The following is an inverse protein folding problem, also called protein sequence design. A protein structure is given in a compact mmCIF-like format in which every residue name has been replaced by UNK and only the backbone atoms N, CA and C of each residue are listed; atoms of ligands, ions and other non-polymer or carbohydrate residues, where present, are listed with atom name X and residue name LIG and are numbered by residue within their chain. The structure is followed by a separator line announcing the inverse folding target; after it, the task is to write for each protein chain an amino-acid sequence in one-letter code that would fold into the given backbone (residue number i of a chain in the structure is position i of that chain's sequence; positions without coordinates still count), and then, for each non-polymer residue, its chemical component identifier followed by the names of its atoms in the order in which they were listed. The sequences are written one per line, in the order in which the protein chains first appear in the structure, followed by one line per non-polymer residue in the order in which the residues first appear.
data_IF_984136057352
#
_entry.id   IF_984136057352
#
_cell.length_a   1.000
_cell.length_b   1.000
_cell.length_c   1.000
_cell.angle_alpha   90.00
_cell.angle_beta   90.00
_cell.angle_gamma   90.00
#
_symmetry.space_group_name_H-M   'P 1'
#
loop_
_entity.id
_entity.type
_entity.pdbx_description
1 polymer ?
#
# COMPACT_ATOMS: atom_id res chain seq x y z
N UNK A 1 -24.91 -14.31 5.13
CA UNK A 1 -24.23 -13.52 3.98
C UNK A 1 -23.81 -14.03 2.14
N UNK A 2 -24.83 -14.75 1.78
CA UNK A 2 -24.60 -15.31 0.56
C UNK A 2 -25.32 -13.81 -0.26
N UNK A 3 -26.47 -14.07 0.13
CA UNK A 3 -27.49 -13.35 -0.30
C UNK A 3 -27.47 -11.70 -0.46
N UNK A 4 -26.80 -11.47 0.64
CA UNK A 4 -25.86 -9.82 0.19
C UNK A 4 -24.92 -9.87 -0.31
N UNK A 5 -24.04 -10.42 -0.78
CA UNK A 5 -23.18 -10.79 -1.89
C UNK A 5 -23.59 -10.83 -3.13
N UNK A 6 -24.60 -11.16 -3.29
CA UNK A 6 -25.31 -11.07 -4.34
C UNK A 6 -26.24 -9.56 -4.64
N UNK A 7 -26.42 -9.06 -3.73
CA UNK A 7 -27.25 -7.49 -3.65
C UNK A 7 -26.02 -6.72 -3.63
N UNK A 8 -25.10 -6.96 -3.61
CA UNK A 8 -23.69 -5.50 -3.52
C UNK A 8 -23.21 -4.53 -4.73
N UNK A 9 -24.07 -5.25 -5.65
CA UNK A 9 -24.11 -4.51 -7.28
C UNK A 9 -25.10 -3.96 -7.26
N UNK A 10 -26.09 -3.60 -6.57
CA UNK A 10 -27.64 -3.39 -6.69
C UNK A 10 -27.71 -2.29 -5.60
N UNK A 11 -26.97 -2.02 -4.73
CA UNK A 11 -27.04 -1.15 -3.57
C UNK A 11 -27.21 0.32 -3.81
N UNK A 12 -28.03 1.23 -4.49
CA UNK A 12 -28.47 2.39 -4.50
C UNK A 12 -26.86 3.36 -4.01
N UNK A 13 -26.48 4.13 -5.28
CA UNK A 13 -25.88 4.82 -5.12
C UNK A 13 -26.56 6.54 -4.36
N UNK A 14 -27.08 6.18 -3.30
CA UNK A 14 -27.41 7.07 -2.12
C UNK A 14 -26.68 7.27 -1.26
N UNK A 15 -26.85 8.71 -0.64
CA UNK A 15 -25.66 9.17 0.20
C UNK A 15 -26.61 8.69 1.25
N UNK A 16 -26.11 7.60 1.78
CA UNK A 16 -26.09 7.15 3.41
C UNK A 16 -25.52 8.02 4.17
N UNK A 17 -26.30 8.13 5.26
CA UNK A 17 -25.35 8.49 6.52
C UNK A 17 -24.34 7.14 7.17
N UNK A 18 -25.03 6.02 6.43
CA UNK A 18 -23.69 4.89 6.96
C UNK A 18 -23.54 4.07 5.86
N UNK A 19 -22.19 4.23 5.12
CA UNK A 19 -22.26 3.47 3.83
C UNK A 19 -22.26 1.56 4.02
N UNK A 20 -23.76 0.99 3.96
CA UNK A 20 -24.24 -0.46 4.03
C UNK A 20 -23.10 -1.34 3.52
N UNK A 21 -22.75 -0.62 2.09
CA UNK A 21 -21.72 -1.77 1.50
C UNK A 21 -20.50 -1.83 2.36
N UNK A 22 -19.93 -0.32 2.28
CA UNK A 22 -18.65 -0.22 3.21
C UNK A 22 -19.03 -1.60 4.63
N UNK A 23 -19.64 -1.29 5.33
CA UNK A 23 -20.09 -2.04 6.60
C UNK A 23 -20.02 -3.26 6.57
N UNK A 24 -20.83 -3.96 5.19
CA UNK A 24 -20.87 -5.42 5.36
C UNK A 24 -19.33 -6.15 4.74
N UNK A 25 -18.52 -5.06 3.95
CA UNK A 25 -17.17 -5.63 3.44
C UNK A 25 -16.41 -5.63 4.56
N UNK A 26 -16.59 -4.64 5.43
CA UNK A 26 -15.38 -5.13 6.92
C UNK A 26 -15.84 -6.01 7.42
N UNK A 27 -17.28 -6.70 7.86
CA UNK A 27 -17.64 -7.74 8.57
C UNK A 27 -17.53 -8.77 7.41
N UNK A 28 -17.34 -9.07 6.81
CA UNK A 28 -16.96 -10.25 5.43
C UNK A 28 -15.65 -10.19 5.95
N UNK A 29 -14.54 -9.43 5.57
CA UNK A 29 -13.53 -9.34 5.56
C UNK A 29 -12.90 -10.15 7.26
N UNK A 30 -13.58 -9.63 8.64
CA UNK A 30 -13.80 -9.92 9.53
C UNK A 30 -13.62 -11.81 10.03
N UNK A 31 -14.80 -12.10 9.19
CA UNK A 31 -15.40 -13.50 8.99
C UNK A 31 -14.34 -14.11 7.77
N UNK A 32 -13.64 -13.71 7.04
CA UNK A 32 -12.98 -14.44 6.49
C UNK A 32 -11.74 -14.57 7.32
N UNK A 33 -10.93 -13.48 7.89
CA UNK A 33 -9.64 -13.66 8.75
C UNK A 33 -9.82 -14.92 9.95
N UNK A 34 -11.34 -14.82 10.64
CA UNK A 34 -11.30 -15.54 11.71
C UNK A 34 -11.78 -17.10 11.52
N UNK A 35 -12.61 -17.02 10.88
CA UNK A 35 -13.16 -18.47 10.54
C UNK A 35 -12.59 -18.90 8.95
N UNK A 36 -12.58 -20.40 8.87
CA UNK A 36 -11.96 -20.25 7.45
C UNK A 36 -13.32 -20.57 6.10
N UNK A 37 -13.74 -19.15 5.86
CA UNK A 37 -14.64 -18.73 4.82
C UNK A 37 -14.55 -18.68 3.57
N UNK A 38 -12.98 -19.42 2.98
CA UNK A 38 -12.70 -18.96 1.55
C UNK A 38 -14.07 -18.85 0.41
N UNK A 39 -15.19 -19.97 0.89
CA UNK A 39 -15.22 -19.60 -0.31
C UNK A 39 -16.94 -18.38 0.12
N UNK A 40 -16.90 -17.77 0.16
CA UNK A 40 -17.81 -16.56 0.93
C UNK A 40 -16.92 -15.47 0.51
N UNK A 41 -15.60 -15.47 0.54
CA UNK A 41 -14.38 -14.22 0.57
C UNK A 41 -14.22 -13.84 -1.54
N UNK A 42 -14.28 -15.78 -1.82
CA UNK A 42 -14.03 -15.66 -3.08
C UNK A 42 -15.05 -15.00 -3.95
N UNK A 43 -16.60 -15.69 -3.59
CA UNK A 43 -17.71 -15.24 -3.88
C UNK A 43 -18.00 -13.66 -3.95
N UNK A 44 -17.30 -13.00 -3.07
CA UNK A 44 -17.41 -11.92 -2.82
C UNK A 44 -16.32 -11.15 -4.01
N UNK A 45 -15.18 -11.26 -3.77
CA UNK A 45 -14.25 -11.04 -4.96
C UNK A 45 -14.35 -11.03 -6.43
N UNK A 46 -15.31 -11.81 -6.78
CA UNK A 46 -15.69 -12.64 -7.75
C UNK A 46 -17.01 -11.36 -8.29
N UNK A 47 -17.51 -10.87 -7.72
CA UNK A 47 -18.73 -9.74 -7.71
C UNK A 47 -18.59 -8.32 -7.41
N UNK A 48 -17.83 -7.93 -6.74
CA UNK A 48 -17.66 -6.78 -6.20
C UNK A 48 -16.89 -5.79 -7.32
N UNK A 49 -17.10 -4.34 -7.43
CA UNK A 49 -16.92 -3.65 -7.99
C UNK A 49 -15.43 -3.59 -7.82
N UNK A 50 -14.50 -3.13 -8.24
CA UNK A 50 -13.08 -2.47 -7.98
C UNK A 50 -12.63 -1.84 -6.98
N UNK A 51 -13.78 -0.65 -6.61
CA UNK A 51 -13.81 0.05 -5.41
C UNK A 51 -13.88 -0.63 -4.43
N UNK A 52 -15.15 -1.72 -4.26
CA UNK A 52 -15.52 -2.40 -3.59
C UNK A 52 -14.24 -3.70 -2.94
N UNK A 53 -13.76 -3.89 -3.84
CA UNK A 53 -12.23 -4.96 -3.45
C UNK A 53 -11.01 -3.89 -2.52
N UNK A 54 -10.97 -2.74 -3.61
CA UNK A 54 -9.97 -1.70 -3.00
C UNK A 54 -10.43 -1.54 -1.41
N UNK A 55 -11.68 -1.19 -0.46
CA UNK A 55 -11.98 -0.91 0.40
C UNK A 55 -11.95 -2.22 1.59
N UNK A 56 -11.90 -3.39 0.77
CA UNK A 56 -11.53 -4.86 1.38
C UNK A 56 -10.27 -4.76 1.79
N UNK A 57 -9.42 -4.45 1.07
CA UNK A 57 -7.75 -4.18 0.95
C UNK A 57 -7.62 -3.53 1.92
N UNK A 58 -7.85 -2.28 1.75
CA UNK A 58 -7.41 -1.51 2.99
C UNK A 58 -8.12 -1.71 4.86
N UNK A 59 -9.18 -2.14 4.49
CA UNK A 59 -9.97 -2.76 5.76
C UNK A 59 -9.39 -3.69 6.55
N UNK A 60 -8.58 -4.84 5.80
CA UNK A 60 -7.85 -5.90 6.33
C UNK A 60 -6.25 -5.33 6.68
N UNK A 61 -5.61 -4.66 5.81
CA UNK A 61 -4.24 -3.71 6.27
C UNK A 61 -4.52 -3.28 7.73
N UNK A 62 -5.35 -2.73 7.77
CA UNK A 62 -5.86 -1.26 8.73
C UNK A 62 -6.12 -2.08 9.87
N UNK A 63 -7.33 -2.76 10.02
CA UNK A 63 -7.33 -4.20 11.01
C UNK A 63 -6.08 -4.88 11.33
N UNK A 64 -4.72 -5.40 10.40
CA UNK A 64 -4.04 -5.70 11.98
C UNK A 64 -2.97 -4.90 12.18
N UNK A 65 -2.74 -3.37 11.50
CA UNK A 65 -2.28 -2.76 12.49
C UNK A 65 -2.40 -2.15 13.42
N UNK A 66 -3.68 -2.02 13.58
CA UNK A 66 -4.42 -1.41 14.86
C UNK A 66 -4.62 -2.68 15.95
N UNK A 67 -5.07 -3.82 15.75
CA UNK A 67 -5.01 -4.89 16.56
C UNK A 67 -3.23 -5.74 17.41
N UNK A 68 -2.40 -4.97 16.49
CA UNK A 68 -1.49 -5.87 16.46
C UNK A 68 -0.44 -4.44 17.46
N UNK A 69 -1.01 -3.36 17.60
CA UNK A 69 -0.66 -1.86 18.41
C UNK A 69 -1.67 -2.61 19.81
N UNK A 70 -2.95 -2.92 19.65
CA UNK A 70 -3.78 -3.17 20.69
C UNK A 70 -3.91 -4.63 21.61
N UNK A 71 -2.77 -5.37 21.40
CA UNK A 71 -3.09 -6.52 22.09
C UNK A 71 -3.98 -7.58 22.03
N UNK A 72 -4.74 -7.44 20.72
CA UNK A 72 -5.87 -8.41 20.91
C UNK A 72 -5.74 -9.43 19.82
N UNK A 73 -6.42 -10.67 20.74
CA UNK A 73 -6.39 -11.99 19.85
C UNK A 73 -5.96 -12.35 18.25
N UNK A 74 -4.56 -11.76 17.65
CA UNK A 74 -4.77 -10.97 16.39
C UNK A 74 -5.09 -12.64 15.18
N UNK A 75 -5.46 -12.66 14.30
CA UNK A 75 -5.45 -14.02 13.17
C UNK A 75 -4.18 -13.93 13.05
N UNK A 76 -4.00 -15.24 12.59
CA UNK A 76 -2.28 -15.84 12.00
C UNK A 76 -2.12 -14.75 10.55
N UNK A 77 -0.96 -13.87 11.28
CA UNK A 77 0.32 -13.29 10.05
C UNK A 77 -0.26 -13.95 8.74
N UNK A 78 -0.11 -15.28 8.71
CA UNK A 78 -0.03 -15.97 6.98
C UNK A 78 -1.54 -15.87 6.61
N UNK A 79 -2.26 -15.65 7.19
CA UNK A 79 -3.85 -15.21 6.43
C UNK A 79 -3.32 -13.66 6.02
N UNK A 80 -3.09 -12.89 6.54
CA UNK A 80 -3.19 -11.82 5.83
C UNK A 80 -1.99 -11.98 4.53
N UNK A 81 -1.00 -12.22 4.93
CA UNK A 81 -0.07 -12.50 3.53
C UNK A 81 -0.26 -13.69 2.40
N UNK A 82 -0.99 -14.49 2.76
CA UNK A 82 -2.09 -15.47 1.37
C UNK A 82 -2.85 -14.43 0.99
N UNK A 83 -3.81 -13.59 1.84
CA UNK A 83 -4.84 -13.24 1.12
C UNK A 83 -3.93 -11.93 0.27
N UNK A 84 -3.22 -11.35 0.52
CA UNK A 84 -2.59 -10.47 -0.38
C UNK A 84 -2.13 -10.92 -1.57
N UNK A 85 -1.19 -11.92 -1.14
CA UNK A 85 -0.73 -12.72 -2.76
C UNK A 85 -1.64 -13.16 -3.69
N UNK A 86 -3.02 -13.94 -2.79
CA UNK A 86 -4.21 -13.93 -4.11
C UNK A 86 -4.67 -12.72 -4.61
N UNK A 87 -4.52 -11.62 -3.93
CA UNK A 87 -4.96 -10.55 -4.65
C UNK A 87 -4.26 -9.93 -5.61
N UNK A 88 -2.99 -9.79 -5.47
CA UNK A 88 -1.67 -8.74 -6.12
C UNK A 88 -1.73 -10.32 -7.40
N UNK A 89 -1.57 -11.32 -7.38
CA UNK A 89 -1.87 -12.13 -8.43
C UNK A 89 -3.18 -12.24 -9.53
N UNK A 90 -4.13 -12.20 -8.34
CA UNK A 90 -5.73 -12.69 -9.25
C UNK A 90 -6.66 -10.78 -9.88
N UNK A 91 -5.57 -10.07 -9.03
CA UNK A 91 -5.95 -8.55 -10.24
C UNK A 91 -5.29 -7.59 -10.62
N UNK A 92 -5.86 -6.83 -11.78
CA UNK A 92 -5.28 -5.88 -12.56
C UNK A 92 -5.58 -4.42 -12.41
N UNK A 93 -6.39 -4.25 -11.39
CA UNK A 93 -6.89 -3.17 -10.73
C UNK A 93 -6.10 -2.04 -10.17
N UNK A 94 -6.19 -0.79 -11.17
CA UNK A 94 -5.17 0.02 -10.36
C UNK A 94 -6.16 0.13 -8.57
N UNK A 95 -7.32 0.39 -8.92
CA UNK A 95 -8.44 0.48 -7.66
C UNK A 95 -8.30 0.18 -6.74
N UNK A 96 -8.08 -1.26 -6.78
CA UNK A 96 -7.95 -2.53 -5.62
C UNK A 96 -6.66 -2.40 -5.23
N UNK A 97 -5.71 -2.52 -5.90
CA UNK A 97 -3.87 -2.70 -5.19
C UNK A 97 -3.61 -1.81 -4.86
N UNK A 98 -3.84 -0.50 -5.03
CA UNK A 98 -3.21 0.95 -4.96
C UNK A 98 -3.72 0.93 -3.25
N UNK A 99 -4.50 0.33 -2.52
CA UNK A 99 -5.03 0.09 -1.22
C UNK A 99 -3.99 -0.88 -0.16
N UNK A 100 -2.95 -1.44 -1.06
CA UNK A 100 -2.25 -2.04 0.09
C UNK A 100 -1.17 -0.90 0.61
N UNK A 101 -1.35 0.37 0.55
CA UNK A 101 -0.56 1.12 1.15
C UNK A 101 -1.26 1.27 2.57
N UNK A 102 -2.03 1.35 2.50
CA UNK A 102 -2.78 0.96 3.85
C UNK A 102 -2.01 -0.52 4.83
N UNK A 103 -1.92 -0.97 4.42
CA UNK A 103 -0.86 -2.12 4.88
C UNK A 103 0.78 -1.62 5.69
N UNK A 104 1.07 -0.82 5.16
CA UNK A 104 2.76 0.02 5.12
C UNK A 104 3.07 0.64 6.53
N UNK A 105 3.58 -0.47 7.87
CA UNK A 105 3.77 -0.04 8.98
C UNK A 105 4.93 -0.68 9.17
N UNK A 106 6.03 -0.30 9.75
CA UNK A 106 7.90 -0.92 10.18
C UNK A 106 7.27 -1.77 11.42
N UNK A 107 7.99 -2.45 11.70
CA UNK A 107 8.05 -3.89 12.65
C UNK A 107 6.53 -4.35 12.69
N UNK A 108 5.35 -4.31 11.90
CA UNK A 108 4.07 -4.66 11.97
C UNK A 108 3.95 -5.98 11.22
N UNK A 109 4.65 -5.94 10.05
CA UNK A 109 5.03 -7.19 9.53
C UNK A 109 6.81 -7.29 9.46
N UNK A 110 7.04 -8.52 8.81
CA UNK A 110 8.61 -8.94 8.01
C UNK A 110 8.77 -7.70 6.84
N UNK A 111 9.27 -7.03 7.55
CA UNK A 111 9.94 -5.51 6.73
C UNK A 111 10.51 -5.71 5.64
N UNK A 112 10.91 -7.11 4.93
CA UNK A 112 11.34 -7.30 3.89
C UNK A 112 10.23 -7.85 2.91
N UNK A 113 9.35 -8.66 3.65
CA UNK A 113 8.10 -8.97 2.78
C UNK A 113 7.44 -7.93 2.04
N UNK A 114 7.17 -6.83 3.51
CA UNK A 114 6.56 -5.85 3.29
C UNK A 114 6.35 -4.97 2.19
N UNK A 115 7.64 -4.69 2.04
CA UNK A 115 8.50 -3.70 1.39
C UNK A 115 8.77 -4.50 -0.22
N UNK A 116 9.04 -5.37 -0.03
CA UNK A 116 8.76 -6.43 -1.47
C UNK A 116 7.34 -6.45 -2.02
N UNK A 117 6.40 -6.50 -1.29
CA UNK A 117 5.07 -6.58 -1.58
C UNK A 117 4.71 -4.96 -2.53
N UNK A 118 5.40 -4.28 -1.38
CA UNK A 118 5.27 -3.09 -1.64
C UNK A 118 5.64 -2.86 -3.18
N UNK A 119 6.81 -2.90 -3.55
CA UNK A 119 7.71 -3.19 -4.92
C UNK A 119 6.48 -3.74 -5.47
N UNK A 120 6.18 -5.00 -5.92
CA UNK A 120 5.33 -5.86 -6.36
C UNK A 120 4.08 -4.76 -7.03
N UNK A 121 3.37 -4.70 -5.83
CA UNK A 121 2.31 -3.77 -6.23
C UNK A 121 2.66 -2.52 -7.28
N UNK A 122 3.94 -1.51 -6.72
CA UNK A 122 4.02 -0.35 -7.26
C UNK A 122 4.43 -0.66 -8.96
N UNK A 123 5.12 -1.93 -9.33
CA UNK A 123 4.96 -2.26 -10.52
C UNK A 123 4.15 -2.24 -11.44
N UNK A 124 2.88 -2.97 -10.66
CA UNK A 124 1.42 -3.42 -11.54
C UNK A 124 0.47 -1.99 -11.76
N UNK A 125 0.83 -1.10 -10.29
CA UNK A 125 0.30 0.05 -10.33
C UNK A 125 0.76 1.70 -11.20
N UNK A 126 1.58 1.60 -11.78
CA UNK A 126 2.50 1.99 -12.08
C UNK A 126 2.71 3.11 -11.24
N UNK A 127 3.33 2.99 -10.27
CA UNK A 127 3.42 3.93 -8.61
C UNK A 127 2.44 4.45 -8.39
N UNK A 128 1.25 4.46 -8.52
CA UNK A 128 -0.12 4.75 -7.85
C UNK A 128 -0.36 3.61 -6.50
N UNK A 129 -0.38 4.31 -5.54
CA UNK A 129 -0.52 3.90 -4.24
C UNK A 129 -1.47 4.84 -3.04
N UNK A 130 -2.15 4.12 -2.31
CA UNK A 130 -3.02 5.20 -1.40
C UNK A 130 -2.20 5.22 -0.36
N UNK A 131 -2.67 6.22 0.65
CA UNK A 131 -2.08 6.74 1.92
C UNK A 131 -0.58 7.00 1.75
N UNK A 132 -0.33 7.75 0.72
CA UNK A 132 1.09 8.33 0.04
C UNK A 132 2.08 8.84 1.13
N UNK A 133 1.31 10.08 2.02
CA UNK A 133 1.78 10.10 3.06
C UNK A 133 2.67 9.36 3.89
N UNK A 134 1.72 8.32 4.47
CA UNK A 134 2.10 7.52 5.42
C UNK A 134 2.81 6.42 5.32
N UNK A 135 2.85 6.10 3.45
CA UNK A 135 4.04 5.16 3.18
C UNK A 135 5.24 6.04 3.19
N UNK A 136 5.26 6.99 2.10
CA UNK A 136 6.87 7.61 1.97
C UNK A 136 7.35 7.95 3.55
N UNK A 137 6.74 8.59 4.65
CA UNK A 137 7.29 8.58 5.73
C UNK A 137 7.60 7.28 6.37
N UNK A 138 7.16 6.11 6.19
CA UNK A 138 7.55 4.58 6.74
C UNK A 138 8.78 4.30 5.81
N UNK A 139 8.69 4.79 4.53
CA UNK A 139 10.15 4.56 3.83
C UNK A 139 11.48 4.94 4.39
N UNK A 140 11.39 6.21 4.97
CA UNK A 140 12.53 6.79 5.77
C UNK A 140 12.95 6.21 6.80
N UNK A 141 12.22 5.37 7.58
CA UNK A 141 12.29 4.30 8.65
C UNK A 141 13.13 2.70 8.08
N UNK A 142 12.31 2.67 6.97
CA UNK A 142 12.88 1.06 6.14
C UNK A 142 14.39 1.72 5.36
N UNK A 143 14.62 2.63 5.20
CA UNK A 143 16.01 3.02 4.53
C UNK A 143 16.82 2.38 5.45
N UNK A 144 16.96 2.43 7.15
CA UNK A 144 17.72 2.08 8.04
C UNK A 144 18.44 0.86 7.68
N UNK A 145 17.60 -0.41 7.12
CA UNK A 145 17.60 -1.79 7.08
C UNK A 145 17.75 -2.31 5.97
N UNK A 146 16.70 -1.60 5.06
CA UNK A 146 16.52 -2.10 3.72
C UNK A 146 16.49 -0.60 2.74
N UNK A 147 18.12 -0.14 2.57
CA UNK A 147 18.42 1.11 1.78
C UNK A 147 17.81 0.77 0.25
N UNK A 148 18.50 -0.81 -0.11
CA UNK A 148 17.85 -0.77 -2.06
C UNK A 148 16.36 -1.03 -2.48
N UNK A 149 16.05 -1.96 -1.01
CA UNK A 149 14.72 -1.99 -1.74
C UNK A 149 13.60 -0.67 -1.68
N UNK A 150 13.58 0.12 -0.66
CA UNK A 150 13.74 1.65 -0.16
C UNK A 150 13.31 2.49 -1.42
N UNK A 151 14.88 2.53 -2.19
CA UNK A 151 15.23 3.53 -3.10
C UNK A 151 14.36 2.89 -4.27
N UNK A 152 14.35 1.52 -4.63
CA UNK A 152 13.43 0.93 -5.71
C UNK A 152 12.22 1.89 -5.29
N UNK A 153 11.35 1.34 -4.43
CA UNK A 153 9.87 1.84 -4.10
C UNK A 153 10.11 3.42 -4.43
N UNK A 154 10.81 3.77 -3.14
CA UNK A 154 10.82 5.38 -3.66
C UNK A 154 11.21 5.96 -5.09
N UNK A 155 11.91 5.42 -6.19
CA UNK A 155 11.54 5.56 -7.41
C UNK A 155 10.16 5.34 -8.14
N UNK A 156 9.97 4.39 -8.08
CA UNK A 156 8.60 3.89 -8.27
C UNK A 156 7.30 4.76 -7.93
N UNK A 157 6.96 5.27 -6.76
CA UNK A 157 6.19 6.67 -6.33
C UNK A 157 6.44 7.88 -6.43
N UNK A 158 8.15 7.90 -7.31
CA UNK A 158 8.22 9.42 -7.48
C UNK A 158 7.79 9.61 -9.21
N UNK A 159 7.83 8.45 -9.87
CA UNK A 159 7.67 8.52 -11.11
C UNK A 159 6.08 8.13 -11.17
N UNK A 160 5.01 8.47 -10.08
CA UNK A 160 4.00 8.55 -10.32
C UNK A 160 3.35 10.04 -10.70
N UNK A 161 2.79 10.02 -11.27
CA UNK A 161 2.38 11.74 -11.69
C UNK A 161 0.97 12.07 -10.55
N UNK A 162 1.37 11.44 -9.49
CA UNK A 162 0.41 12.20 -8.02
C UNK A 162 0.73 13.38 -7.92
N UNK A 163 -0.59 14.15 -7.39
CA UNK A 163 -0.05 15.54 -6.93
C UNK A 163 0.05 15.18 -5.10
N UNK A 164 -0.25 13.95 -4.33
CA UNK A 164 0.41 14.45 -2.88
C UNK A 164 1.69 13.83 -3.35
N UNK A 165 2.62 13.16 -3.82
CA UNK A 165 3.95 13.08 -4.18
C UNK A 165 4.25 14.42 -4.56
N UNK A 166 3.86 15.11 -5.33
CA UNK A 166 4.53 16.57 -5.68
C UNK A 166 4.81 17.68 -4.11
N UNK A 167 3.62 17.25 -3.14
CA UNK A 167 3.33 17.66 -2.37
C UNK A 167 4.79 17.35 -0.94
N UNK A 168 4.78 16.46 -0.92
CA UNK A 168 5.91 15.87 0.16
C UNK A 168 7.29 15.59 -0.49
N UNK A 169 7.64 16.02 -2.02
CA UNK A 169 8.48 16.57 -2.59
C UNK A 169 9.04 18.42 -2.08
N UNK A 170 8.34 18.89 -2.45
CA UNK A 170 8.01 20.35 -1.03
C UNK A 170 8.03 20.52 -0.13
N UNK A 171 7.42 19.52 0.92
CA UNK A 171 7.59 19.68 2.24
C UNK A 171 9.03 19.23 2.53
N UNK A 172 9.77 18.47 1.89
CA UNK A 172 11.33 17.63 1.93
C UNK A 172 11.42 16.52 2.17
N UNK A 173 10.11 16.08 2.88
CA UNK A 173 10.44 14.38 3.42
C UNK A 173 11.18 13.44 2.27
N UNK A 174 10.99 13.56 1.31
CA UNK A 174 12.10 13.09 0.01
C UNK A 174 12.97 13.29 -0.01
N UNK A 175 13.41 14.78 0.20
CA UNK A 175 14.62 15.21 0.69
C UNK A 175 15.78 14.22 1.45
N UNK A 176 14.95 14.13 2.60
CA UNK A 176 15.30 13.29 3.85
C UNK A 176 15.99 11.89 3.85
N UNK A 177 15.01 11.11 2.75
CA UNK A 177 15.09 10.34 2.66
C UNK A 177 16.19 9.61 1.51
N UNK A 178 16.31 10.77 0.38
CA UNK A 178 17.19 10.67 -0.61
C UNK A 178 18.82 10.85 -0.05
N UNK A 179 18.73 12.30 0.53
CA UNK A 179 19.83 12.23 1.78
C UNK A 179 20.55 11.17 2.54
N UNK A 180 19.50 10.15 3.10
CA UNK A 180 18.95 8.97 4.21
C UNK A 180 20.33 8.37 3.04
N UNK A 181 19.75 7.95 1.68
CA UNK A 181 19.92 6.74 1.15
C UNK A 181 21.64 7.00 0.50
N UNK A 182 22.01 8.21 0.19
CA UNK A 182 23.53 8.98 -0.17
C UNK A 182 24.24 8.53 0.37
N UNK A 183 23.80 8.40 1.89
CA UNK A 183 24.91 8.05 3.06
C UNK A 183 25.76 6.68 3.02
N UNK A 184 24.69 5.81 2.07
CA UNK A 184 25.22 4.79 1.87
C UNK A 184 26.21 4.32 0.95
N UNK A 185 27.01 3.41 0.83
CA UNK A 185 28.39 3.14 0.24
C UNK A 185 27.57 2.18 -0.85
N UNK A 186 26.78 1.40 -0.78
CA UNK A 186 26.01 0.38 -1.75
C UNK A 186 26.19 1.09 -3.02
N UNK A 187 26.38 0.78 -4.07
CA UNK A 187 26.83 1.06 -5.55
C UNK A 187 25.28 1.14 -6.37
N UNK A 188 24.60 -0.09 -6.33
CA UNK A 188 23.20 0.05 -6.66
C UNK A 188 22.06 0.91 -5.61
N UNK A 189 22.21 0.68 -4.23
CA UNK A 189 21.82 2.08 -3.99
C UNK A 189 21.99 3.54 -4.71
N UNK A 190 23.51 4.02 -5.27
CA UNK A 190 23.96 4.66 -5.32
C UNK A 190 23.33 5.36 -6.74
N UNK A 191 23.10 4.15 -7.58
CA UNK A 191 22.97 4.62 -8.96
C UNK A 191 21.45 4.56 -8.90
N UNK A 192 20.29 4.12 -7.79
CA UNK A 192 19.10 4.21 -8.47
C UNK A 192 18.55 5.92 -7.61
N UNK A 193 19.25 5.98 -6.38
CA UNK A 193 19.50 7.78 -5.96
C UNK A 193 20.08 8.47 -6.92
N UNK A 194 20.81 8.31 -7.05
CA UNK A 194 21.17 9.04 -8.93
C UNK A 194 20.05 9.18 -9.82
N UNK A 195 19.96 8.30 -10.10
CA UNK A 195 18.41 8.41 -10.87
C UNK A 195 17.17 8.92 -10.86
N UNK A 196 16.51 9.02 -9.64
CA UNK A 196 15.69 9.33 -8.60
C UNK A 196 15.90 11.28 -8.72
N UNK A 197 17.53 11.44 -8.18
CA UNK A 197 17.47 12.99 -8.69
C UNK A 197 17.07 13.28 -9.98
N UNK A 198 17.99 13.00 -10.81
CA UNK A 198 18.01 13.43 -12.19
C UNK A 198 16.57 13.37 -12.71
N UNK A 199 15.53 12.51 -12.16
CA UNK A 199 14.48 12.79 -12.63
C UNK A 199 13.50 13.73 -11.92
N UNK A 200 13.96 14.33 -10.90
CA UNK A 200 13.60 15.57 -10.26
C UNK A 200 13.84 16.30 -10.90
N UNK A 201 15.31 16.82 -10.60
CA UNK A 201 15.75 18.12 -11.38
C UNK A 201 14.93 17.75 -12.73
N UNK A 202 14.66 16.99 -13.87
CA UNK A 202 14.01 16.71 -15.08
C UNK A 202 12.23 17.44 -14.80
N UNK A 203 11.80 17.29 -13.20
CA UNK A 203 10.45 17.74 -13.20
C UNK A 203 10.54 19.20 -12.73
N UNK A 204 11.57 20.12 -12.38
CA UNK A 204 12.18 21.41 -12.09
C UNK A 204 12.92 21.02 -10.66
N UNK A 205 12.59 20.42 -10.20
CA UNK A 205 13.15 20.60 -8.63
C UNK A 205 14.59 20.56 -8.23
N UNK A 206 15.32 21.89 -8.68
CA UNK A 206 16.60 21.92 -8.89
C UNK A 206 17.27 21.90 -7.48
N UNK A 207 16.80 22.04 -6.44
CA UNK A 207 17.00 21.68 -5.03
C UNK A 207 17.72 20.35 -4.76
N UNK A 208 17.37 19.73 -5.68
CA UNK A 208 17.96 18.57 -5.64
C UNK A 208 19.57 18.27 -6.05
N UNK A 209 19.82 19.12 -6.71
CA UNK A 209 21.09 19.62 -7.34
C UNK A 209 22.50 19.19 -6.44
N UNK A 210 22.26 19.88 -4.96
CA UNK A 210 23.00 19.89 -4.09
C UNK A 210 22.69 19.03 -3.34
N UNK A 211 22.51 17.81 -3.45
CA UNK A 211 22.12 16.73 -2.47
C UNK A 211 23.43 15.88 -2.76
N UNK A 212 24.59 15.95 -2.21
CA UNK A 212 25.76 15.34 -1.75
C UNK A 212 25.45 13.51 -1.39
#
# INVERSE_FOLDING_TARGET
YEWAIDELSSIPKRRYWIDPAGKLINHLMVVYLNHDEKSICKKFFSKATDNQKGIAVSFIGRYYIHNKSGGEKIPNIDRFKKFWEWRLKASNSIDELKEFGWWIKKDVFDNEYLLKKLYETLLKTEGTISAELEVIEELLKFADELPLLTSEVLYLIIKSKNPEVHYMILEGTVKKIITKLNSYKLEKVKKITEKIVDYLISLGFEDFKDID
#
